data_IF_862905451750
#
_entry.id   IF_862905451750
#
_cell.length_a   1.000
_cell.length_b   1.000
_cell.length_c   1.000
_cell.angle_alpha   90.00
_cell.angle_beta   90.00
_cell.angle_gamma   90.00
#
_symmetry.space_group_name_H-M   'P 1'
#
loop_
_entity.id
_entity.type
_entity.pdbx_description
1 polymer ?
#
# COMPACT_ATOMS: atom_id res chain seq x y z
N UNK A 1 -8.25 -22.43 -7.19
CA UNK A 1 -8.83 -22.52 -8.27
C UNK A 1 -8.35 -21.17 -8.67
N UNK A 2 -7.65 -21.42 -10.08
CA UNK A 2 -7.09 -19.85 -10.59
C UNK A 2 -8.44 -18.65 -11.15
N UNK A 3 -8.47 -17.73 -10.74
CA UNK A 3 -9.83 -16.96 -10.70
C UNK A 3 -9.58 -16.35 -12.35
N UNK A 4 -10.80 -16.39 -13.08
CA UNK A 4 -10.43 -16.17 -14.31
C UNK A 4 -10.35 -14.73 -14.70
N UNK A 5 -9.51 -14.20 -14.61
CA UNK A 5 -9.03 -12.96 -15.33
C UNK A 5 -9.82 -12.60 -15.91
N UNK A 6 -10.84 -11.34 -16.64
CA UNK A 6 -11.93 -11.30 -17.22
C UNK A 6 -10.65 -10.39 -18.62
N UNK A 7 -11.11 -10.92 -19.96
CA UNK A 7 -10.40 -9.89 -21.00
C UNK A 7 -11.41 -8.69 -21.91
N UNK A 8 -10.49 -7.63 -21.99
CA UNK A 8 -10.73 -6.70 -22.82
C UNK A 8 -10.62 -6.70 -24.08
N UNK A 9 -11.81 -6.52 -25.02
CA UNK A 9 -10.98 -6.02 -26.33
C UNK A 9 -11.55 -4.82 -26.90
N UNK A 10 -10.49 -3.75 -26.87
CA UNK A 10 -9.60 -2.73 -27.46
C UNK A 10 -10.33 -2.47 -29.31
N UNK A 11 -11.09 -2.04 -29.83
CA UNK A 11 -11.09 -1.23 -31.72
C UNK A 11 -10.84 -0.02 -31.25
N UNK A 12 -9.17 -0.14 -32.43
CA UNK A 12 -8.49 1.31 -33.02
C UNK A 12 -8.44 1.13 -34.31
N UNK A 13 -9.48 1.68 -35.41
CA UNK A 13 -10.05 1.71 -36.67
C UNK A 13 -10.08 0.48 -36.97
N UNK A 14 -9.40 -0.62 -37.84
CA UNK A 14 -9.09 -1.57 -38.10
C UNK A 14 -8.74 -3.01 -37.41
N UNK A 15 -7.80 -2.74 -36.36
CA UNK A 15 -7.09 -3.32 -35.50
C UNK A 15 -7.53 -3.42 -34.14
N UNK A 16 -7.90 -5.08 -33.72
CA UNK A 16 -8.93 -5.43 -32.27
C UNK A 16 -7.25 -5.27 -31.46
N UNK A 17 -7.32 -5.48 -30.51
CA UNK A 17 -6.50 -5.59 -29.25
C UNK A 17 -7.11 -6.46 -27.95
N UNK A 18 -6.57 -7.54 -27.63
CA UNK A 18 -7.21 -7.89 -26.06
C UNK A 18 -5.96 -7.66 -25.32
N UNK A 19 -6.77 -7.68 -23.97
CA UNK A 19 -6.16 -6.89 -22.48
C UNK A 19 -6.30 -7.69 -21.80
N UNK A 20 -5.70 -8.12 -20.82
CA UNK A 20 -6.77 -8.31 -19.28
C UNK A 20 -7.17 -7.07 -18.56
N UNK A 21 -7.92 -7.77 -17.97
CA UNK A 21 -8.30 -6.02 -17.56
C UNK A 21 -7.38 -5.31 -16.27
N UNK A 22 -6.55 -6.10 -15.48
CA UNK A 22 -4.68 -5.50 -15.04
C UNK A 22 -4.39 -4.66 -16.00
N UNK A 23 -3.79 -5.23 -17.14
CA UNK A 23 -2.79 -4.62 -18.29
C UNK A 23 -3.68 -3.55 -19.01
N UNK A 24 -5.31 -3.59 -18.75
CA UNK A 24 -6.01 -2.56 -19.40
C UNK A 24 -6.18 -1.20 -18.30
N UNK A 25 -6.31 -1.92 -17.52
CA UNK A 25 -6.10 -0.31 -16.35
C UNK A 25 -4.89 0.20 -16.07
N UNK A 26 -3.89 -0.71 -16.50
CA UNK A 26 -2.29 -0.57 -15.79
C UNK A 26 -2.15 0.77 -17.02
N UNK A 27 -2.65 0.80 -18.35
CA UNK A 27 -2.46 2.23 -19.51
C UNK A 27 -3.22 3.33 -18.76
N UNK A 28 -4.25 3.26 -18.40
CA UNK A 28 -4.72 4.41 -17.28
C UNK A 28 -4.15 4.70 -15.78
N UNK A 29 -2.74 3.99 -15.54
CA UNK A 29 -1.70 4.01 -14.42
C UNK A 29 -2.82 4.15 -12.83
N UNK A 30 -3.48 3.01 -13.77
CA UNK A 30 -4.18 2.45 -11.91
C UNK A 30 -3.49 1.08 -11.66
N UNK A 31 -3.09 0.58 -10.67
CA UNK A 31 -2.50 -0.73 -10.15
C UNK A 31 -3.05 -0.89 -8.80
N UNK A 32 -3.50 -2.40 -8.48
CA UNK A 32 -3.94 -3.17 -7.51
C UNK A 32 -2.91 -3.60 -7.28
N UNK A 33 -3.21 -3.44 -5.55
CA UNK A 33 -2.59 -4.11 -4.55
C UNK A 33 -3.86 -4.92 -3.97
N UNK A 34 -4.10 -5.86 -4.07
CA UNK A 34 -5.84 -6.76 -4.00
C UNK A 34 -5.23 -7.79 -3.51
N UNK A 35 -4.55 -8.50 -2.74
CA UNK A 35 -3.51 -9.42 -1.95
C UNK A 35 -2.68 -8.85 -0.32
N UNK A 36 -2.48 -10.15 0.03
CA UNK A 36 -1.34 -10.33 1.04
C UNK A 36 -0.01 -9.98 0.16
N UNK A 37 0.72 -9.07 1.54
CA UNK A 37 1.54 -8.93 0.76
C UNK A 37 3.31 -9.75 1.06
N UNK A 38 3.35 -10.52 -0.42
CA UNK A 38 4.96 -10.97 -0.59
C UNK A 38 5.74 -10.41 -1.26
N UNK A 39 7.05 -11.17 -1.84
CA UNK A 39 7.68 -11.07 -2.10
C UNK A 39 7.69 -10.92 -4.08
N UNK A 40 6.84 -11.51 -4.24
CA UNK A 40 6.65 -11.73 -5.70
C UNK A 40 5.30 -10.65 -5.93
N UNK A 41 4.14 -10.17 -5.11
CA UNK A 41 3.77 -9.46 -5.38
C UNK A 41 4.77 -7.61 -5.25
N UNK A 42 5.06 -8.25 -4.63
CA UNK A 42 6.24 -6.82 -4.20
C UNK A 42 6.97 -5.92 -5.50
N UNK A 43 7.76 -7.52 -5.79
CA UNK A 43 8.18 -7.36 -7.29
C UNK A 43 7.33 -6.85 -8.13
N UNK A 44 6.16 -7.35 -8.47
CA UNK A 44 5.02 -6.88 -9.91
C UNK A 44 4.80 -5.45 -9.24
N UNK A 45 4.27 -5.29 -8.14
CA UNK A 45 3.94 -3.69 -8.56
C UNK A 45 5.10 -2.88 -8.33
N UNK A 46 6.31 -3.22 -7.59
CA UNK A 46 7.50 -2.16 -8.01
C UNK A 46 7.75 -2.24 -9.62
N UNK A 47 7.60 -3.49 -10.49
CA UNK A 47 8.20 -3.43 -11.69
C UNK A 47 6.65 -2.50 -13.00
N UNK A 48 5.25 -2.80 -12.03
CA UNK A 48 4.46 -1.43 -12.40
C UNK A 48 4.76 -0.09 -12.93
N UNK A 49 5.06 0.07 -11.28
CA UNK A 49 5.60 1.57 -10.82
C UNK A 49 7.12 2.15 -11.92
N UNK A 50 7.71 0.77 -12.16
CA UNK A 50 9.10 1.71 -13.06
C UNK A 50 8.50 1.88 -14.36
N UNK A 51 7.85 0.97 -14.75
CA UNK A 51 7.22 1.11 -15.83
C UNK A 51 6.53 2.31 -16.51
N UNK A 52 5.03 2.97 -15.34
CA UNK A 52 4.94 4.09 -15.07
C UNK A 52 5.63 5.18 -15.61
N UNK A 53 6.53 5.12 -14.57
CA UNK A 53 7.72 6.43 -14.63
C UNK A 53 8.54 6.36 -15.78
N UNK A 54 8.74 5.38 -16.51
CA UNK A 54 9.53 5.52 -17.63
C UNK A 54 8.52 5.72 -18.72
N UNK A 55 7.40 5.48 -18.82
CA UNK A 55 6.35 5.85 -19.84
C UNK A 55 5.92 7.61 -19.82
N UNK A 56 5.54 8.10 -18.75
CA UNK A 56 5.46 9.78 -18.02
C UNK A 56 5.85 9.57 -16.75
N UNK A 57 6.75 10.60 -16.76
CA UNK A 57 7.53 10.90 -14.90
C UNK A 57 6.23 11.79 -14.61
N UNK A 58 5.89 12.49 -15.55
CA UNK A 58 4.79 13.92 -15.12
C UNK A 58 3.75 13.39 -14.75
N UNK A 59 3.13 12.20 -15.22
CA UNK A 59 1.51 11.79 -14.68
C UNK A 59 1.62 11.11 -13.42
N UNK A 60 0.43 11.68 -12.63
CA UNK A 60 -0.13 10.43 -11.31
C UNK A 60 0.23 8.57 -11.67
N UNK A 61 0.51 7.86 -10.69
CA UNK A 61 0.27 6.52 -10.51
C UNK A 61 -0.71 6.83 -9.22
N UNK A 62 -2.31 5.76 -10.01
CA UNK A 62 -2.52 5.60 -9.13
C UNK A 62 -2.96 4.00 -8.46
N UNK A 63 -2.50 4.13 -7.17
CA UNK A 63 -2.59 2.92 -6.19
C UNK A 63 -3.82 2.43 -5.25
N UNK A 64 -4.52 1.33 -6.05
CA UNK A 64 -5.68 0.71 -5.26
C UNK A 64 -5.49 -0.27 -4.08
N UNK A 65 -5.41 -0.06 -2.81
CA UNK A 65 -4.90 -0.79 -1.72
C UNK A 65 -6.77 -1.77 -1.70
N UNK A 66 -6.33 -2.95 -1.18
CA UNK A 66 -7.28 -3.60 -0.57
C UNK A 66 -6.64 -4.82 0.11
N UNK A 67 -5.49 -4.64 1.00
CA UNK A 67 -4.78 -5.30 1.45
C UNK A 67 -4.71 -5.82 3.13
N UNK A 68 -4.65 -7.00 3.63
CA UNK A 68 -4.60 -7.43 4.97
C UNK A 68 -2.94 -6.89 5.33
N UNK A 69 -1.93 -6.52 4.20
CA UNK A 69 0.18 -6.53 4.66
C UNK A 69 -0.05 -7.62 4.35
N UNK A 70 1.55 -7.69 5.31
CA UNK A 70 1.82 -9.03 4.92
C UNK A 70 3.46 -8.97 5.11
N UNK A 71 4.13 -9.70 4.79
CA UNK A 71 6.25 -9.00 4.98
C UNK A 71 6.42 -7.66 4.98
N UNK A 72 7.18 -7.55 5.75
CA UNK A 72 7.90 -6.34 6.27
C UNK A 72 8.47 -5.41 5.29
N UNK A 73 9.68 -5.78 5.00
CA UNK A 73 10.94 -6.54 4.22
C UNK A 73 10.21 -5.96 2.21
N UNK A 74 8.99 -6.68 2.34
CA UNK A 74 8.49 -6.59 0.83
C UNK A 74 7.61 -5.05 0.24
N UNK A 75 7.15 -4.82 1.59
CA UNK A 75 6.14 -3.72 1.86
C UNK A 75 6.95 -2.58 2.03
N UNK A 76 8.20 -2.53 2.51
CA UNK A 76 9.24 -1.47 2.73
C UNK A 76 10.08 -1.48 1.45
N UNK A 77 9.84 -2.26 0.55
CA UNK A 77 10.49 -2.21 -1.43
C UNK A 77 9.45 -1.64 -2.08
N UNK A 78 8.13 -1.78 -1.64
CA UNK A 78 7.30 -1.07 -2.53
C UNK A 78 7.05 0.38 -1.83
N UNK A 79 7.28 0.68 -0.35
CA UNK A 79 7.13 2.28 -0.28
C UNK A 79 8.44 3.05 -0.82
N UNK A 80 9.19 2.41 -0.41
CA UNK A 80 10.95 2.83 -1.13
C UNK A 80 10.95 3.67 -2.18
N UNK A 81 10.45 2.47 -3.02
CA UNK A 81 10.03 2.05 -4.59
C UNK A 81 9.19 3.90 -5.37
N UNK A 82 7.96 3.86 -4.31
CA UNK A 82 6.85 4.90 -4.30
C UNK A 82 7.53 6.36 -3.94
N UNK A 83 8.64 5.99 -3.27
CA UNK A 83 9.45 7.66 -2.90
C UNK A 83 10.41 7.74 -3.56
N UNK A 84 10.56 6.83 -4.55
CA UNK A 84 12.28 7.19 -5.07
C UNK A 84 11.17 7.19 -6.54
N UNK A 85 10.60 7.03 -7.06
CA UNK A 85 9.98 7.75 -8.82
C UNK A 85 9.66 8.97 -8.08
N UNK A 86 9.52 9.80 -10.11
CA UNK A 86 9.63 11.15 -9.65
C UNK A 86 7.47 11.07 -9.66
N UNK A 87 7.13 9.94 -10.65
CA UNK A 87 5.26 10.41 -10.51
C UNK A 87 4.86 10.59 -9.29
N UNK A 88 4.06 11.42 -8.67
CA UNK A 88 3.38 11.59 -7.28
C UNK A 88 2.17 9.64 -7.40
N UNK A 89 2.50 9.25 -6.48
CA UNK A 89 1.54 8.26 -6.20
C UNK A 89 0.33 8.39 -5.12
N UNK A 90 -0.59 8.66 -5.58
CA UNK A 90 -2.14 8.42 -5.05
C UNK A 90 -2.60 7.45 -4.68
N UNK A 91 -2.68 7.31 -3.37
CA UNK A 91 -3.65 5.85 -2.92
C UNK A 91 -4.37 6.29 -2.52
N UNK A 92 -5.48 4.54 -2.56
CA UNK A 92 -7.22 4.58 -2.61
C UNK A 92 -7.25 3.03 -1.82
N UNK A 93 -8.11 3.48 -0.76
CA UNK A 93 -8.21 2.65 -0.01
C UNK A 93 -9.77 1.75 -0.55
N UNK A 94 -9.62 0.47 -0.88
CA UNK A 94 -11.39 -0.07 -1.07
C UNK A 94 -11.37 -1.31 -0.46
N UNK A 95 -11.93 -1.18 0.33
CA UNK A 95 -12.44 -2.49 1.57
C UNK A 95 -11.41 -2.20 2.46
N UNK A 96 -10.10 -3.02 2.43
CA UNK A 96 -9.44 -2.48 3.61
C UNK A 96 -7.92 -2.54 3.43
N UNK A 97 -6.63 -1.60 4.30
CA UNK A 97 -5.73 -1.37 4.19
C UNK A 97 -5.18 -1.50 5.85
N UNK A 98 -4.14 -2.53 5.88
CA UNK A 98 -4.03 -3.51 7.23
C UNK A 98 -2.54 -3.61 7.30
N UNK A 99 -2.08 -3.31 8.19
CA UNK A 99 -0.29 -3.60 8.97
C UNK A 99 0.32 -2.64 7.59
N UNK A 100 1.35 -3.33 6.61
CA UNK A 100 1.92 -2.71 5.40
C UNK A 100 0.91 -2.11 4.64
N UNK A 101 -0.14 -2.83 4.74
CA UNK A 101 -1.06 -2.28 3.69
C UNK A 101 -1.43 -0.70 3.73
N UNK A 102 -1.32 -0.27 5.31
CA UNK A 102 -2.02 0.77 5.92
C UNK A 102 -0.72 1.94 5.70
N UNK A 103 0.69 1.08 6.05
CA UNK A 103 2.00 2.04 5.91
C UNK A 103 1.71 2.89 4.27
N UNK A 104 1.62 1.57 3.05
CA UNK A 104 1.61 1.86 2.10
C UNK A 104 0.52 2.98 1.47
N UNK A 105 -0.87 3.23 1.92
CA UNK A 105 -1.45 3.77 2.04
C UNK A 105 -1.43 5.51 2.88
N UNK A 106 -0.29 5.28 4.15
CA UNK A 106 -0.19 6.20 4.10
C UNK A 106 0.83 7.31 3.67
N UNK A 107 1.60 6.20 2.80
CA UNK A 107 3.12 6.52 1.93
C UNK A 107 2.66 7.05 0.70
N UNK A 108 1.71 7.42 0.79
CA UNK A 108 0.67 8.43 -0.84
C UNK A 108 1.33 9.68 -0.55
N UNK A 109 1.60 10.56 -1.73
CA UNK A 109 1.93 11.56 -2.05
C UNK A 109 0.81 12.14 -1.22
N UNK A 110 1.53 13.54 -0.79
CA UNK A 110 -0.02 14.32 0.57
C UNK A 110 -0.52 15.28 -0.07
N UNK A 111 -1.74 14.72 0.14
CA UNK A 111 -3.00 15.22 -0.17
C UNK A 111 -3.85 14.22 -1.48
N UNK A 112 -3.26 13.56 -1.94
CA UNK A 112 -3.73 12.73 -2.48
C UNK A 112 -3.85 10.69 -2.38
N UNK A 113 -4.08 11.11 -0.40
CA UNK A 113 -4.10 9.59 -0.31
C UNK A 113 -5.37 9.57 0.12
N UNK A 114 -6.13 8.66 0.00
CA UNK A 114 -7.86 8.60 -0.12
C UNK A 114 -8.28 7.06 0.05
N UNK A 115 -10.01 7.06 1.08
CA UNK A 115 -10.28 5.75 1.34
C UNK A 115 -11.74 5.83 0.92
N UNK A 116 -12.68 4.81 0.33
CA UNK A 116 -13.75 4.61 0.57
C UNK A 116 -14.38 5.03 1.51
N UNK A 117 -16.15 5.22 1.44
CA UNK A 117 -16.26 5.77 3.17
C UNK A 117 -16.60 4.24 4.19
N UNK A 118 -16.92 2.97 3.35
CA UNK A 118 -16.61 1.80 3.79
C UNK A 118 -15.91 1.10 4.20
N UNK A 119 -14.60 1.73 4.16
CA UNK A 119 -12.80 1.16 4.05
C UNK A 119 -12.30 1.06 5.46
N UNK A 120 -11.60 0.10 6.01
CA UNK A 120 -10.97 -0.08 7.05
C UNK A 120 -9.55 -0.17 7.12
N UNK A 121 -9.02 0.60 8.03
CA UNK A 121 -7.64 1.27 8.10
C UNK A 121 -7.13 0.22 9.31
N UNK A 122 -6.02 -0.61 9.33
CA UNK A 122 -5.06 -0.70 10.97
C UNK A 122 -4.16 -0.89 11.04
N UNK A 123 -3.77 -0.25 11.95
CA UNK A 123 -2.30 -0.67 12.24
C UNK A 123 -2.14 -1.11 13.49
N UNK A 124 -0.50 -1.84 13.23
CA UNK A 124 -0.17 -2.51 14.35
C UNK A 124 1.41 -2.89 14.23
N UNK A 125 2.26 -3.30 15.43
CA UNK A 125 3.71 -3.30 15.66
C UNK A 125 3.93 -4.81 14.63
N UNK A 126 5.30 -5.00 14.11
CA UNK A 126 5.40 -6.40 13.06
C UNK A 126 4.96 -8.00 14.05
N UNK A 127 4.69 -8.60 13.34
CA UNK A 127 4.52 -10.42 13.69
C UNK A 127 5.60 -10.84 13.54
N UNK A 128 6.13 -10.97 14.08
CA UNK A 128 7.57 -12.07 13.94
C UNK A 128 7.71 -13.62 15.05
N UNK A 129 8.24 -14.42 14.82
CA UNK A 129 8.28 -15.16 15.55
C UNK A 129 10.02 -16.58 15.09
N UNK A 130 10.71 -16.69 15.85
CA UNK A 130 12.23 -17.32 15.80
C UNK A 130 11.97 -18.93 17.02
N UNK A 131 12.53 -19.74 16.38
CA UNK A 131 12.95 -20.94 16.82
C UNK A 131 14.69 -20.75 16.60
N UNK A 132 15.21 -21.66 17.27
CA UNK A 132 16.65 -21.83 17.28
C UNK A 132 17.92 -21.96 18.14
N UNK A 133 18.68 -22.04 17.99
CA UNK A 133 19.83 -20.75 18.95
C UNK A 133 19.30 -20.04 19.82
N UNK A 134 20.08 -19.80 21.45
CA UNK A 134 19.70 -18.75 21.57
C UNK A 134 20.06 -17.89 21.47
N UNK A 135 21.24 -17.55 20.84
CA UNK A 135 22.34 -16.23 20.10
C UNK A 135 21.24 -16.30 18.58
N UNK A 136 21.17 -16.96 18.07
CA UNK A 136 20.33 -16.70 16.98
C UNK A 136 18.61 -15.85 16.97
N UNK A 137 18.07 -16.41 18.07
CA UNK A 137 16.65 -15.99 18.75
C UNK A 137 17.04 -14.14 19.16
N UNK A 138 17.65 -13.77 19.61
CA UNK A 138 18.55 -13.03 20.47
C UNK A 138 18.81 -11.38 19.15
N UNK A 139 19.15 -12.44 17.98
CA UNK A 139 19.26 -11.66 16.81
C UNK A 139 18.20 -11.12 15.96
N UNK A 140 17.09 -11.92 15.57
CA UNK A 140 16.01 -11.72 15.33
C UNK A 140 15.46 -10.68 15.93
N UNK A 141 15.19 -11.43 17.12
CA UNK A 141 14.37 -10.45 18.42
C UNK A 141 15.20 -8.73 18.03
N UNK A 142 16.15 -8.20 18.37
CA UNK A 142 16.66 -6.86 17.80
C UNK A 142 16.36 -6.73 16.94
N UNK A 143 16.26 -7.42 15.25
CA UNK A 143 16.15 -7.03 13.75
C UNK A 143 14.44 -6.68 14.06
N UNK A 144 13.55 -6.94 14.80
CA UNK A 144 12.04 -7.09 14.80
C UNK A 144 12.16 -5.90 15.58
N UNK A 145 12.78 -5.35 16.52
CA UNK A 145 12.52 -4.30 17.27
C UNK A 145 13.38 -3.18 16.70
N UNK A 146 14.38 -3.36 15.78
CA UNK A 146 14.46 -2.54 14.60
C UNK A 146 13.99 -2.36 13.73
N UNK A 147 13.26 -3.17 13.21
CA UNK A 147 12.11 -3.00 11.76
C UNK A 147 10.17 -2.26 12.59
N UNK A 148 10.51 -2.52 13.84
CA UNK A 148 9.27 -1.75 14.90
C UNK A 148 9.04 -0.35 14.61
N UNK A 149 10.64 0.05 14.94
CA UNK A 149 10.84 1.28 14.93
C UNK A 149 10.99 2.04 14.29
N UNK A 150 11.76 1.87 12.79
CA UNK A 150 11.12 2.07 11.32
C UNK A 150 9.85 2.43 11.01
N UNK A 151 9.24 1.10 11.03
CA UNK A 151 7.90 1.29 10.90
C UNK A 151 7.23 2.80 11.53
N UNK A 152 7.65 2.15 12.81
CA UNK A 152 6.63 3.65 13.81
C UNK A 152 7.13 5.06 12.71
N UNK A 153 8.60 5.18 12.68
CA UNK A 153 9.15 6.46 12.47
C UNK A 153 8.23 7.03 10.95
N UNK A 154 8.17 5.88 9.96
CA UNK A 154 7.54 6.07 8.78
C UNK A 154 6.31 6.64 8.83
N UNK A 155 5.40 5.82 9.71
CA UNK A 155 4.30 6.04 10.17
C UNK A 155 3.78 7.65 10.56
N UNK A 156 5.06 7.77 11.79
CA UNK A 156 5.01 9.08 12.39
C UNK A 156 5.35 10.36 11.52
N UNK A 157 5.85 10.34 10.44
CA UNK A 157 6.28 11.42 9.24
C UNK A 157 4.96 11.43 8.44
N UNK A 158 4.51 10.11 7.67
CA UNK A 158 3.38 10.29 7.30
C UNK A 158 2.16 10.70 7.93
N UNK A 159 1.96 10.47 9.36
CA UNK A 159 0.31 11.13 9.75
C UNK A 159 0.85 12.04 10.59
N UNK A 160 2.07 12.73 10.49
CA UNK A 160 2.29 13.98 11.26
C UNK A 160 1.75 13.61 13.05
N UNK A 161 1.77 12.26 13.44
CA UNK A 161 1.56 11.95 14.94
C UNK A 161 3.07 11.77 15.44
N UNK A 162 2.51 12.12 17.10
CA UNK A 162 4.37 12.27 17.20
C UNK A 162 4.56 10.38 17.52
N UNK A 163 5.63 9.91 17.64
CA UNK A 163 6.20 8.39 17.73
C UNK A 163 5.81 7.86 18.96
N UNK A 164 6.18 8.57 20.22
CA UNK A 164 4.96 7.99 21.30
C UNK A 164 3.21 7.76 20.76
N UNK A 165 2.60 8.34 20.50
CA UNK A 165 1.25 8.31 19.90
C UNK A 165 1.13 6.74 18.84
N UNK A 166 1.99 7.06 17.85
CA UNK A 166 2.31 5.31 17.24
C UNK A 166 2.76 4.57 17.76
N UNK A 167 3.78 4.68 18.99
CA UNK A 167 4.13 3.65 19.97
C UNK A 167 3.05 2.77 20.32
N UNK A 168 2.33 3.67 21.25
CA UNK A 168 1.00 3.54 21.90
C UNK A 168 -0.11 2.59 21.16
N UNK A 169 -0.52 3.31 19.62
CA UNK A 169 -1.45 2.22 18.97
C UNK A 169 -1.18 1.31 18.08
N UNK A 170 0.13 1.64 18.04
CA UNK A 170 0.47 0.29 17.20
C UNK A 170 0.85 -1.34 18.12
N UNK A 171 0.54 -1.18 19.40
CA UNK A 171 1.34 -2.08 20.13
C UNK A 171 0.14 -3.04 20.14
N UNK A 172 -1.27 -3.00 19.66
CA UNK A 172 -2.00 -3.79 19.41
C UNK A 172 -2.74 -3.32 18.28
N UNK A 173 -3.79 -4.45 17.53
CA UNK A 173 -4.10 -4.15 16.41
C UNK A 173 -5.02 -2.24 16.95
N UNK A 174 -5.31 -0.95 15.67
CA UNK A 174 -5.80 -0.65 16.34
C UNK A 174 -6.33 -0.15 14.89
N UNK A 175 -7.59 -0.35 14.69
CA UNK A 175 -8.79 -0.23 13.74
C UNK A 175 -9.20 1.29 13.64
N UNK A 176 -9.40 1.62 12.54
CA UNK A 176 -9.89 2.86 11.95
C UNK A 176 -11.20 2.80 10.99
N UNK A 177 -11.84 3.22 11.09
CA UNK A 177 -12.88 3.70 9.61
C UNK A 177 -12.12 4.56 8.76
N UNK A 178 -12.55 5.10 7.60
CA UNK A 178 -12.50 6.22 7.05
C UNK A 178 -12.10 7.93 7.70
N UNK A 179 -13.18 8.07 8.57
CA UNK A 179 -13.27 9.07 8.57
C UNK A 179 -12.34 9.49 10.32
N UNK A 180 -11.86 8.09 10.97
CA UNK A 180 -10.96 8.55 11.56
C UNK A 180 -9.67 8.24 11.58
N UNK A 181 -9.22 7.51 10.03
CA UNK A 181 -7.84 7.61 9.45
C UNK A 181 -7.42 8.82 8.93
N UNK A 182 -9.12 9.65 8.24
CA UNK A 182 -8.04 11.16 8.17
C UNK A 182 -8.44 11.92 9.13
N UNK A 183 -8.78 11.57 10.13
CA UNK A 183 -8.36 12.61 11.37
C UNK A 183 -7.24 12.60 12.12
N UNK A 184 -6.89 10.89 11.79
CA UNK A 184 -5.83 9.79 12.29
C UNK A 184 -4.24 10.73 11.42
N UNK A 185 -4.74 11.37 10.11
CA UNK A 185 -3.53 11.62 9.09
C UNK A 185 -3.18 10.24 8.31
N UNK A 186 -3.28 9.12 8.47
CA UNK A 186 -3.53 7.95 7.43
C UNK A 186 -4.05 8.85 5.84
N UNK A 187 -4.71 9.15 6.07
CA UNK A 187 -5.63 9.39 4.58
C UNK A 187 -5.49 10.77 5.34
N UNK A 188 -5.69 11.94 3.31
CA UNK A 188 -6.28 13.36 3.31
C UNK A 188 -8.09 13.56 3.04
N UNK A 189 -8.30 12.26 2.62
CA UNK A 189 -9.74 12.57 2.05
C UNK A 189 -10.66 11.25 1.86
N UNK A 190 -11.91 11.39 2.78
CA UNK A 190 -12.80 10.32 2.42
C UNK A 190 -13.47 10.31 0.90
N UNK A 191 -13.79 9.61 -0.08
CA UNK A 191 -14.36 9.60 -1.25
C UNK A 191 -15.77 9.25 -0.75
N UNK A 192 -16.42 10.03 -0.83
CA UNK A 192 -18.26 10.14 -0.87
C UNK A 192 -18.48 9.82 -2.51
N UNK A 193 -19.23 8.87 -2.78
CA UNK A 193 -19.53 8.62 -4.26
C UNK A 193 -20.17 10.05 -5.15
N UNK A 194 -19.52 9.82 -6.29
CA UNK A 194 -19.87 11.14 -6.96
C UNK A 194 -21.69 11.61 -7.66
N UNK A 195 -21.96 13.18 -6.86
CA UNK A 195 -23.05 13.59 -7.13
C UNK A 195 -23.48 13.18 -8.62
N UNK A 196 -24.47 12.47 -8.38
CA UNK A 196 -25.25 12.23 -9.80
C UNK A 196 -25.54 13.48 -10.16
#
# INVERSE_FOLDING_TARGET
MSQLIPMVVEKSGRSERAFDIYSRLLKERIIFLSTSIDDNVASLIIAQLLFLEAENSEKDIHLYINSPGGFVTAGLAIFDTMNFIKPAVSTICIGQASSMGALLLAGGSRGKRSALPNSRMMIHQPLGGVEGQASDIKIQADEIVRLRKRINRILGACTKQTIRKIEKDTDRNYFMNAEEAKKYGLIDKVLNGRSK
#
